data_IF_157397163672
#
_entry.id   IF_157397163672
#
_cell.length_a   1.000
_cell.length_b   1.000
_cell.length_c   1.000
_cell.angle_alpha   90.00
_cell.angle_beta   90.00
_cell.angle_gamma   90.00
#
_symmetry.space_group_name_H-M   'P 1'
#
loop_
_entity.id
_entity.type
_entity.pdbx_description
1 polymer ?
#
# COMPACT_ATOMS: atom_id res chain seq x y z
N UNK A 1 -10.56 -23.70 -16.68
CA UNK A 1 -9.47 -24.05 -15.37
C UNK A 1 -7.94 -24.40 -15.21
N UNK A 2 -7.66 -25.51 -16.40
CA UNK A 2 -6.51 -25.71 -16.38
C UNK A 2 -5.24 -24.80 -17.01
N UNK A 3 -5.68 -23.55 -17.53
CA UNK A 3 -4.86 -22.33 -17.89
C UNK A 3 -4.17 -21.68 -16.46
N UNK A 4 -5.37 -21.66 -15.66
CA UNK A 4 -4.97 -21.10 -14.11
C UNK A 4 -4.04 -21.69 -13.46
N UNK A 5 -4.20 -23.17 -13.66
CA UNK A 5 -3.27 -24.22 -12.64
C UNK A 5 -2.03 -24.02 -13.43
N UNK A 6 -1.60 -23.99 -14.69
CA UNK A 6 -0.47 -24.10 -15.43
C UNK A 6 0.50 -22.89 -15.27
N UNK A 7 -0.27 -21.76 -14.70
CA UNK A 7 -0.05 -20.37 -14.70
C UNK A 7 0.56 -20.18 -12.94
N UNK A 8 -0.19 -20.88 -12.47
CA UNK A 8 -0.04 -21.07 -10.90
C UNK A 8 1.28 -22.00 -11.34
N UNK A 9 1.56 -23.01 -11.43
CA UNK A 9 2.65 -23.73 -11.55
C UNK A 9 3.80 -23.56 -11.70
N UNK A 10 3.89 -22.72 -13.10
CA UNK A 10 4.92 -21.81 -13.85
C UNK A 10 5.72 -20.48 -12.97
N UNK A 11 4.40 -19.96 -11.90
CA UNK A 11 5.21 -19.08 -11.29
C UNK A 11 5.53 -19.72 -9.83
N UNK A 12 5.30 -20.98 -9.19
CA UNK A 12 5.62 -21.87 -8.23
C UNK A 12 7.14 -22.00 -8.13
N UNK A 13 7.19 -22.20 -9.57
CA UNK A 13 8.26 -22.88 -10.31
C UNK A 13 10.01 -21.67 -10.22
N UNK A 14 9.36 -20.56 -9.86
CA UNK A 14 10.44 -19.67 -10.46
C UNK A 14 11.51 -19.44 -9.24
N UNK A 15 12.29 -19.60 -9.96
CA UNK A 15 13.33 -18.75 -8.74
C UNK A 15 13.17 -17.83 -8.27
N UNK A 16 13.60 -17.92 -6.37
CA UNK A 16 13.18 -16.75 -5.56
C UNK A 16 13.50 -15.38 -6.13
N UNK A 17 15.14 -15.38 -6.41
CA UNK A 17 15.80 -14.27 -7.13
C UNK A 17 14.92 -14.05 -8.27
N UNK A 18 14.87 -14.25 -9.21
CA UNK A 18 13.36 -14.12 -10.04
C UNK A 18 11.66 -13.27 -9.89
N UNK A 19 11.72 -13.89 -8.91
CA UNK A 19 10.53 -13.74 -8.53
C UNK A 19 10.45 -11.79 -7.71
N UNK A 20 11.71 -11.93 -6.76
CA UNK A 20 12.07 -10.64 -6.21
C UNK A 20 12.39 -9.46 -7.08
N UNK A 21 13.12 -9.74 -8.35
CA UNK A 21 12.68 -8.97 -9.69
C UNK A 21 11.79 -8.76 -10.15
N UNK A 22 10.94 -9.41 -10.50
CA UNK A 22 9.76 -8.90 -11.00
C UNK A 22 9.00 -8.02 -9.91
N UNK A 23 8.72 -8.54 -8.98
CA UNK A 23 8.71 -7.44 -7.78
C UNK A 23 9.03 -6.26 -7.41
N UNK A 24 10.16 -6.42 -8.15
CA UNK A 24 11.31 -4.86 -7.80
C UNK A 24 10.79 -3.99 -8.93
N UNK A 25 10.53 -4.96 -10.33
CA UNK A 25 10.49 -4.17 -11.82
C UNK A 25 8.86 -3.71 -11.47
N UNK A 26 7.92 -4.29 -10.83
CA UNK A 26 6.18 -3.68 -10.53
C UNK A 26 6.50 -2.91 -9.92
N UNK A 27 7.34 -3.12 -8.62
CA UNK A 27 7.30 -1.46 -7.81
C UNK A 27 7.60 -0.31 -8.58
N UNK A 28 8.93 -0.37 -9.05
CA UNK A 28 9.27 0.69 -10.10
C UNK A 28 8.46 1.47 -10.98
N UNK A 29 7.75 0.01 -11.95
CA UNK A 29 7.19 0.99 -12.86
C UNK A 29 5.72 1.53 -11.83
N UNK A 30 5.45 0.91 -10.70
CA UNK A 30 4.45 1.80 -9.93
C UNK A 30 5.05 3.08 -9.39
N UNK A 31 6.29 3.14 -8.65
CA UNK A 31 6.73 4.30 -8.64
C UNK A 31 7.08 5.37 -9.67
N UNK A 32 7.42 5.14 -10.69
CA UNK A 32 7.01 6.04 -12.45
C UNK A 32 5.70 6.30 -12.72
N UNK A 33 4.76 5.51 -12.30
CA UNK A 33 3.44 5.64 -12.80
C UNK A 33 2.95 7.14 -11.66
N UNK A 34 3.24 7.10 -10.47
CA UNK A 34 2.65 7.79 -9.39
C UNK A 34 3.63 8.74 -9.75
N UNK A 35 4.84 9.51 -9.65
CA UNK A 35 5.33 10.58 -10.37
C UNK A 35 5.37 11.06 -11.61
N UNK A 36 4.64 10.15 -12.34
CA UNK A 36 4.34 11.19 -13.72
C UNK A 36 2.69 11.32 -13.47
N UNK A 37 1.98 10.90 -12.49
CA UNK A 37 0.80 11.68 -12.09
C UNK A 37 0.83 12.80 -11.42
N UNK A 38 1.72 12.93 -10.34
CA UNK A 38 1.80 13.71 -9.47
C UNK A 38 2.55 14.79 -10.51
N UNK A 39 3.02 14.97 -11.18
CA UNK A 39 4.29 15.71 -12.34
C UNK A 39 2.62 16.26 -13.14
N UNK A 40 2.10 15.39 -13.40
CA UNK A 40 0.83 15.84 -14.58
C UNK A 40 -0.11 16.87 -13.34
N UNK A 41 -0.23 16.32 -12.61
CA UNK A 41 -1.62 17.19 -11.60
C UNK A 41 -0.52 18.47 -10.98
N UNK A 42 0.63 18.42 -10.76
CA UNK A 42 1.27 19.58 -10.39
C UNK A 42 1.20 20.50 -11.66
N UNK A 43 1.23 20.30 -12.75
CA UNK A 43 1.54 21.35 -13.75
C UNK A 43 -0.19 21.75 -14.41
N UNK A 44 -1.19 21.09 -13.65
CA UNK A 44 -2.37 21.39 -14.31
C UNK A 44 -3.17 22.75 -13.43
N UNK A 45 -3.02 22.57 -12.01
CA UNK A 45 -3.54 23.61 -10.99
C UNK A 45 -5.24 23.80 -11.85
N UNK A 46 -5.67 23.11 -12.32
CA UNK A 46 -7.02 22.70 -12.93
C UNK A 46 -7.70 22.08 -12.19
N UNK A 47 -9.08 22.05 -11.94
CA UNK A 47 -10.01 21.01 -11.84
C UNK A 47 -10.15 20.14 -12.69
N UNK A 48 -9.84 18.78 -11.68
CA UNK A 48 -9.34 17.32 -12.49
C UNK A 48 -10.55 17.37 -13.57
N UNK A 49 -10.68 17.15 -14.81
CA UNK A 49 -11.67 16.44 -15.53
C UNK A 49 -12.30 14.78 -15.28
N UNK A 50 -13.24 14.58 -15.80
CA UNK A 50 -13.81 13.43 -15.49
C UNK A 50 -12.65 12.46 -16.18
N UNK A 51 -12.25 12.48 -16.94
CA UNK A 51 -11.09 11.93 -17.82
C UNK A 51 -9.85 11.48 -16.71
N UNK A 52 -9.27 12.16 -16.28
CA UNK A 52 -7.85 12.12 -14.99
C UNK A 52 -8.18 11.56 -14.06
N UNK A 53 -9.75 10.68 -13.55
CA UNK A 53 -10.20 10.24 -12.56
C UNK A 53 -10.53 8.51 -12.81
N UNK A 54 -10.50 8.37 -13.88
CA UNK A 54 -10.24 7.13 -14.44
C UNK A 54 -9.11 6.90 -14.51
N UNK A 55 -7.89 7.22 -14.36
CA UNK A 55 -6.82 6.79 -15.02
C UNK A 55 -6.16 6.51 -13.78
N UNK A 56 -6.48 7.44 -12.88
CA UNK A 56 -6.19 7.72 -11.02
C UNK A 56 -6.62 6.37 -10.76
N UNK A 57 -7.79 6.53 -10.81
CA UNK A 57 -8.47 5.06 -9.91
C UNK A 57 -7.99 3.75 -10.77
N UNK A 58 -7.15 4.02 -11.86
CA UNK A 58 -6.96 2.39 -12.19
C UNK A 58 -5.52 2.34 -11.66
N UNK A 59 -4.29 3.19 -11.91
CA UNK A 59 -3.54 3.20 -10.71
C UNK A 59 -3.49 2.76 -9.65
N UNK A 60 -4.58 3.53 -8.41
CA UNK A 60 -4.79 2.74 -7.71
C UNK A 60 -5.16 1.51 -7.00
N UNK A 61 -6.06 1.09 -8.10
CA UNK A 61 -6.34 -0.14 -8.12
C UNK A 61 -4.74 -1.01 -8.55
N UNK A 62 -4.42 -0.82 -9.94
CA UNK A 62 -3.12 -1.74 -9.85
C UNK A 62 -2.46 -2.02 -8.59
N UNK A 63 -1.93 -0.36 -7.98
CA UNK A 63 -1.20 -0.75 -7.10
C UNK A 63 -1.44 -1.08 -5.75
N UNK A 64 -2.90 -1.16 -5.29
CA UNK A 64 -3.58 -1.99 -4.22
C UNK A 64 -3.12 -3.78 -4.74
N UNK A 65 -3.47 -3.75 -5.72
CA UNK A 65 -3.35 -5.67 -6.57
C UNK A 65 -2.24 -5.64 -6.51
N UNK A 66 -0.85 -5.07 -7.08
CA UNK A 66 0.42 -5.48 -6.88
C UNK A 66 0.59 -5.34 -5.43
N UNK A 67 0.43 -4.61 -4.70
CA UNK A 67 0.97 -4.74 -3.21
C UNK A 67 0.26 -6.14 -3.07
N UNK A 68 -1.01 -6.38 -2.80
CA UNK A 68 -1.30 -7.62 -2.41
C UNK A 68 -0.76 -9.01 -3.11
N UNK A 69 -0.10 -9.03 -4.34
CA UNK A 69 -0.29 -9.77 -5.09
C UNK A 69 1.65 -10.11 -4.64
N UNK A 70 2.52 -9.12 -4.51
CA UNK A 70 3.71 -9.04 -4.30
C UNK A 70 3.42 -9.49 -2.33
N UNK A 71 3.15 -9.01 -2.00
CA UNK A 71 3.79 -9.18 -0.22
C UNK A 71 2.78 -10.86 -0.42
N UNK A 72 1.96 -11.29 -1.29
CA UNK A 72 0.91 -12.75 -0.79
C UNK A 72 2.45 -13.52 -0.99
N UNK A 73 2.75 -13.57 -2.68
CA UNK A 73 3.53 -14.26 -3.13
C UNK A 73 5.02 -14.77 -2.23
N UNK A 74 5.60 -13.14 -1.67
CA UNK A 74 6.48 -13.29 -1.19
C UNK A 74 6.62 -13.92 0.06
N UNK A 75 5.44 -13.04 1.27
CA UNK A 75 5.34 -14.16 2.37
C UNK A 75 5.03 -15.56 2.36
N UNK A 76 4.30 -16.36 1.25
CA UNK A 76 3.70 -17.53 1.03
C UNK A 76 4.92 -18.36 1.06
N UNK A 77 6.14 -18.06 1.14
CA UNK A 77 7.53 -18.96 0.77
C UNK A 77 7.85 -19.82 1.90
N UNK A 78 7.54 -21.33 2.17
CA UNK A 78 7.42 -22.19 3.46
C UNK A 78 8.85 -22.08 3.81
N UNK A 79 10.27 -21.95 3.09
CA UNK A 79 11.64 -22.22 3.51
C UNK A 79 12.03 -20.88 3.54
N UNK A 80 11.69 -19.47 4.34
CA UNK A 80 12.46 -18.58 4.32
C UNK A 80 13.38 -18.33 5.98
N UNK A 81 14.67 -18.12 5.38
CA UNK A 81 15.22 -17.21 6.39
C UNK A 81 14.94 -15.94 7.44
N UNK A 82 15.46 -15.69 8.26
CA UNK A 82 15.13 -14.63 9.18
C UNK A 82 15.56 -13.15 8.12
N UNK A 83 16.78 -13.28 7.64
CA UNK A 83 16.63 -12.08 6.71
C UNK A 83 15.62 -11.70 5.54
N UNK A 84 15.51 -13.00 4.91
CA UNK A 84 14.33 -13.20 3.67
C UNK A 84 12.84 -12.53 4.36
N UNK A 85 12.51 -12.77 5.73
CA UNK A 85 11.70 -12.38 6.07
C UNK A 85 11.65 -10.79 6.29
N UNK A 86 12.48 -10.64 6.88
CA UNK A 86 12.85 -9.10 7.12
C UNK A 86 12.71 -8.45 5.82
N UNK A 87 13.25 -8.86 4.86
CA UNK A 87 13.20 -7.99 3.36
C UNK A 87 11.56 -8.15 2.60
N UNK A 88 10.82 -9.56 2.96
CA UNK A 88 9.66 -9.35 2.32
C UNK A 88 9.20 -8.28 3.22
N UNK A 89 8.76 -8.15 4.79
CA UNK A 89 8.07 -7.28 5.65
C UNK A 89 8.45 -6.12 5.07
N UNK A 90 9.94 -5.50 4.96
CA UNK A 90 10.41 -4.11 4.69
C UNK A 90 9.49 -3.61 3.14
N UNK A 91 9.60 -5.11 2.22
CA UNK A 91 8.95 -4.97 0.74
C UNK A 91 7.32 -4.39 0.96
N UNK A 92 6.53 -5.63 1.62
CA UNK A 92 4.76 -4.86 1.79
C UNK A 92 4.86 -3.89 2.54
N UNK A 93 6.08 -3.24 3.37
CA UNK A 93 5.68 -1.57 4.05
C UNK A 93 6.17 -0.68 2.93
N UNK A 94 7.06 -1.41 2.02
CA UNK A 94 7.05 0.18 0.76
C UNK A 94 5.94 0.19 -0.40
N UNK A 95 5.33 -1.38 -0.61
CA UNK A 95 4.52 -1.29 -1.47
C UNK A 95 3.17 -0.58 -0.63
N UNK A 96 2.89 -0.66 0.76
CA UNK A 96 1.36 -0.72 1.29
C UNK A 96 1.65 0.86 1.14
N UNK A 97 2.90 1.17 1.42
CA UNK A 97 3.29 3.00 1.79
C UNK A 97 2.81 3.62 0.63
N UNK A 98 3.75 3.18 -0.73
CA UNK A 98 3.17 4.20 -1.71
C UNK A 98 1.82 3.75 -2.31
N UNK A 99 0.65 2.91 -1.94
CA UNK A 99 -0.62 2.66 -1.93
C UNK A 99 -1.42 3.56 -1.29
N UNK A 100 -0.93 3.68 -0.37
CA UNK A 100 -1.95 4.39 0.76
C UNK A 100 -1.51 5.84 0.28
N UNK A 101 -0.38 6.42 -0.08
CA UNK A 101 0.17 7.66 0.09
C UNK A 101 -0.95 8.26 -1.38
N UNK A 102 -0.52 7.52 -2.28
CA UNK A 102 -1.58 7.75 -3.99
C UNK A 102 -3.25 7.94 -3.26
N UNK A 103 -3.48 6.83 -2.39
CA UNK A 103 -4.95 6.85 -2.10
C UNK A 103 -5.07 8.03 -1.12
N UNK A 104 -4.61 9.05 -0.21
CA UNK A 104 -4.33 9.49 0.48
C UNK A 104 -4.42 11.05 -0.31
N UNK A 105 -3.54 11.18 -0.92
CA UNK A 105 -3.07 12.27 -1.89
C UNK A 105 -4.45 12.69 -2.94
N UNK A 106 -4.81 11.88 -3.39
CA UNK A 106 -5.94 11.77 -4.30
C UNK A 106 -7.20 12.51 -3.63
N UNK A 107 -7.60 11.22 -2.74
CA UNK A 107 -8.83 11.08 -2.12
C UNK A 107 -8.75 12.03 -0.73
N UNK A 108 -7.93 12.24 -0.22
CA UNK A 108 -7.66 13.13 1.10
C UNK A 108 -8.85 14.68 0.77
N UNK A 109 -8.59 15.40 -0.11
CA UNK A 109 -9.55 16.53 0.19
C UNK A 109 -10.98 16.05 0.31
N UNK A 110 -11.36 15.12 -0.80
CA UNK A 110 -12.66 14.74 -0.84
C UNK A 110 -13.35 14.11 0.68
N UNK A 111 -12.28 12.77 1.28
CA UNK A 111 -12.98 12.58 2.26
C UNK A 111 -12.84 13.50 3.57
N UNK A 112 -12.00 14.99 3.18
CA UNK A 112 -11.34 15.67 4.20
C UNK A 112 -12.90 16.62 4.67
N UNK A 113 -13.69 16.86 2.97
CA UNK A 113 -14.82 17.45 3.23
C UNK A 113 -15.83 16.67 3.35
N UNK A 114 -16.19 15.57 3.45
CA UNK A 114 -16.97 14.25 3.77
C UNK A 114 -17.00 13.90 5.65
N UNK A 115 -15.66 14.33 5.38
CA UNK A 115 -15.13 13.32 7.02
C UNK A 115 -14.22 13.72 7.61
N UNK A 116 -14.21 15.20 8.32
CA UNK A 116 -13.37 16.11 9.07
C UNK A 116 -12.32 15.19 9.61
N UNK A 117 -12.76 14.26 10.15
CA UNK A 117 -12.03 13.29 11.29
C UNK A 117 -10.76 12.14 10.84
N UNK A 118 -11.06 12.01 9.47
CA UNK A 118 -10.90 10.57 8.59
C UNK A 118 -9.09 10.66 8.73
N UNK A 119 -8.43 11.56 8.61
CA UNK A 119 -7.25 10.88 9.21
C UNK A 119 -6.77 10.88 10.52
N UNK A 120 -8.01 11.27 11.44
CA UNK A 120 -7.71 10.22 13.50
C UNK A 120 -8.26 9.21 12.98
N UNK A 121 -8.92 8.72 11.88
CA UNK A 121 -9.44 7.17 11.63
C UNK A 121 -8.05 6.46 11.49
N UNK A 122 -7.19 7.06 10.70
CA UNK A 122 -5.69 6.41 10.35
C UNK A 122 -5.27 5.93 11.65
N UNK A 123 -5.40 6.40 12.77
CA UNK A 123 -4.64 6.40 13.73
C UNK A 123 -5.51 5.04 14.43
N UNK A 124 -6.65 4.93 14.46
CA UNK A 124 -7.05 3.99 14.79
C UNK A 124 -7.12 2.22 14.15
N UNK A 125 -7.01 2.53 12.38
CA UNK A 125 -6.83 1.56 12.37
C UNK A 125 -5.35 1.12 12.26
N UNK A 126 -4.20 1.61 12.19
CA UNK A 126 -3.00 1.38 12.85
C UNK A 126 -2.80 0.97 14.60
N UNK A 127 -3.24 1.06 15.34
CA UNK A 127 -3.93 0.58 16.45
C UNK A 127 -4.00 -0.75 16.49
N UNK A 128 -5.18 -0.58 15.67
CA UNK A 128 -6.01 -2.46 15.49
C UNK A 128 -5.18 -3.20 14.92
N UNK A 129 -4.37 -2.76 13.39
CA UNK A 129 -3.72 -3.91 12.72
C UNK A 129 -2.53 -3.77 13.18
N UNK A 130 -1.73 -3.35 14.17
CA UNK A 130 -0.54 -3.26 14.83
C UNK A 130 -0.92 -4.43 16.10
N UNK A 131 -2.03 -3.95 16.89
CA UNK A 131 -2.40 -5.64 18.09
C UNK A 131 -2.55 -6.69 17.37
N UNK A 132 -3.24 -6.68 16.16
CA UNK A 132 -3.95 -8.02 15.75
C UNK A 132 -2.80 -8.80 15.48
N UNK A 133 -1.51 -7.82 14.64
CA UNK A 133 -0.34 -8.31 13.83
C UNK A 133 0.71 -8.84 14.92
N UNK A 134 0.43 -7.85 16.08
CA UNK A 134 1.74 -8.44 17.32
C UNK A 134 1.04 -9.64 18.18
N UNK A 135 -0.37 -9.56 18.25
CA UNK A 135 -1.04 -10.55 18.96
C UNK A 135 -1.16 -11.68 18.20
N UNK A 136 -0.73 -11.63 16.72
CA UNK A 136 -0.48 -13.03 16.09
C UNK A 136 0.86 -13.45 16.01
N UNK A 137 1.92 -12.25 16.37
CA UNK A 137 3.63 -13.07 16.17
C UNK A 137 3.10 -13.78 17.45
N UNK A 138 2.83 -13.36 18.82
CA UNK A 138 3.25 -13.32 19.93
C UNK A 138 2.34 -15.23 20.11
N UNK A 139 1.13 -15.20 19.98
CA UNK A 139 0.64 -16.29 19.57
C UNK A 139 1.60 -17.36 18.31
N UNK A 140 1.74 -17.11 17.47
CA UNK A 140 2.03 -17.89 16.93
C UNK A 140 4.17 -18.73 17.48
N UNK A 141 4.44 -17.93 18.15
CA UNK A 141 5.46 -18.42 19.26
C UNK A 141 5.35 -19.57 19.88
N UNK A 142 4.21 -19.98 20.12
CA UNK A 142 3.26 -20.77 21.28
C UNK A 142 3.07 -22.04 20.54
N UNK A 143 2.50 -22.06 18.70
CA UNK A 143 2.38 -22.84 18.49
C UNK A 143 2.96 -23.68 17.07
N UNK A 144 4.04 -24.30 17.04
CA UNK A 144 4.85 -24.33 16.00
C UNK A 144 4.12 -26.09 15.28
N UNK A 145 3.42 -25.69 14.75
CA UNK A 145 2.79 -26.64 14.04
C UNK A 145 2.78 -26.63 12.12
N UNK A 146 3.46 -27.38 11.36
CA UNK A 146 3.95 -27.12 10.38
C UNK A 146 2.42 -26.70 8.84
N UNK A 147 0.83 -26.83 9.88
CA UNK A 147 -0.01 -26.28 8.88
C UNK A 147 0.23 -24.92 9.63
N UNK A 148 0.50 -24.00 9.58
CA UNK A 148 0.20 -22.62 10.34
C UNK A 148 0.61 -21.73 9.51
N UNK A 149 1.74 -22.02 7.96
CA UNK A 149 2.39 -21.46 7.62
C UNK A 149 1.57 -20.06 7.18
N UNK A 150 0.54 -20.24 6.18
CA UNK A 150 -0.66 -19.12 6.05
C UNK A 150 -0.96 -18.38 6.71
N UNK A 151 -1.08 -18.29 7.85
CA UNK A 151 -1.48 -18.07 8.99
C UNK A 151 -0.90 -16.72 9.81
N UNK A 152 0.88 -17.27 9.66
CA UNK A 152 1.89 -16.06 10.21
C UNK A 152 2.16 -15.50 9.26
N UNK A 153 2.03 -15.72 7.75
CA UNK A 153 1.88 -14.38 7.12
C UNK A 153 1.21 -13.50 7.30
N UNK A 154 -0.04 -13.34 7.54
CA UNK A 154 -1.52 -12.46 7.88
C UNK A 154 -1.06 -11.58 9.61
N UNK A 155 -0.04 -12.14 10.20
CA UNK A 155 0.39 -10.73 11.25
C UNK A 155 1.64 -10.27 10.98
N UNK A 156 2.41 -10.67 10.17
CA UNK A 156 3.63 -9.93 9.11
C UNK A 156 2.88 -9.02 8.40
N UNK A 157 1.79 -9.29 7.39
CA UNK A 157 1.41 -8.37 6.58
C UNK A 157 0.48 -7.31 7.40
N UNK A 158 0.29 -7.58 8.43
CA UNK A 158 -1.35 -6.63 9.52
C UNK A 158 -0.02 -5.45 10.25
N UNK A 159 1.29 -5.96 10.45
CA UNK A 159 1.89 -4.97 10.87
C UNK A 159 2.64 -4.21 9.54
N UNK A 160 3.25 -4.64 8.35
CA UNK A 160 3.65 -3.59 7.36
C UNK A 160 2.06 -2.94 6.96
N UNK A 161 0.97 -3.38 6.92
CA UNK A 161 0.08 -2.13 6.63
C UNK A 161 -0.09 -1.43 7.35
N UNK A 162 -0.14 -1.45 9.15
CA UNK A 162 -0.01 -0.91 9.80
C UNK A 162 1.12 0.45 9.89
N UNK A 163 2.23 -0.37 9.84
CA UNK A 163 3.32 0.67 9.75
C UNK A 163 3.33 1.61 8.29
N UNK A 164 2.43 1.18 7.30
CA UNK A 164 2.81 2.04 5.95
C UNK A 164 1.15 3.13 6.46
N UNK A 165 -0.05 2.58 6.85
CA UNK A 165 -0.82 3.95 7.46
C UNK A 165 -0.14 4.65 8.32
N UNK A 166 0.69 4.67 8.95
CA UNK A 166 1.14 5.50 9.91
C UNK A 166 2.53 6.21 9.43
N UNK A 167 2.90 5.76 8.36
CA UNK A 167 3.61 7.06 7.69
C UNK A 167 3.25 7.42 6.86
N UNK A 168 1.63 7.15 6.02
CA UNK A 168 0.91 8.12 5.03
C UNK A 168 0.30 8.94 6.19
N UNK A 169 -0.26 8.41 7.22
CA UNK A 169 -0.73 9.49 8.07
C UNK A 169 0.18 10.95 8.99
N UNK A 170 1.77 10.96 8.82
CA UNK A 170 2.79 11.56 9.20
C UNK A 170 3.00 12.27 7.59
N UNK A 171 2.63 12.06 6.65
CA UNK A 171 3.09 12.36 5.53
C UNK A 171 1.70 13.57 5.05
N UNK A 172 0.64 12.97 5.22
CA UNK A 172 -1.08 13.88 5.74
C UNK A 172 -0.39 15.32 6.28
N UNK A 173 -0.15 14.40 7.60
CA UNK A 173 0.15 15.95 8.31
C UNK A 173 1.21 17.00 7.95
N UNK A 174 2.60 16.76 7.51
CA UNK A 174 3.40 17.70 7.57
C UNK A 174 2.95 18.04 5.96
N UNK A 175 2.16 17.12 4.77
CA UNK A 175 2.28 17.95 3.53
C UNK A 175 1.03 19.26 3.28
N UNK A 176 0.16 18.66 5.12
CA UNK A 176 -1.37 19.05 4.61
C UNK A 176 -2.38 18.84 3.67
N UNK A 177 -2.26 17.55 3.09
CA UNK A 177 -3.31 16.92 2.12
C UNK A 177 -4.64 16.99 2.06
N UNK A 178 -4.93 17.17 3.66
CA UNK A 178 -6.41 17.31 4.02
C UNK A 178 -6.65 18.76 4.12
N UNK A 179 -5.75 19.45 3.84
CA UNK A 179 -6.44 21.29 3.96
C UNK A 179 -6.68 21.41 2.67
N UNK A 180 -8.08 21.61 2.39
CA UNK A 180 -8.54 22.01 1.24
C UNK A 180 -8.29 23.74 0.83
N UNK A 181 -8.16 24.59 1.99
CA UNK A 181 -7.99 25.71 1.98
C UNK A 181 -7.01 26.45 1.47
N UNK A 182 -5.52 25.98 1.86
CA UNK A 182 -4.19 25.61 1.17
C UNK A 182 -4.18 25.60 -0.75
N UNK A 183 -5.19 25.06 -0.75
CA UNK A 183 -5.57 24.50 -2.60
C UNK A 183 -5.88 25.61 -3.02
N UNK A 184 -7.32 26.82 -2.26
CA UNK A 184 -8.19 27.46 -2.72
C UNK A 184 -7.21 28.82 -2.74
N UNK A 185 -6.30 29.33 -1.93
CA UNK A 185 -5.38 29.94 -1.73
C UNK A 185 -4.33 30.14 -2.74
N UNK A 186 -4.02 28.97 -3.04
CA UNK A 186 -2.67 28.90 -4.12
C UNK A 186 -2.89 29.38 -5.29
N UNK A 187 -4.28 28.71 -5.45
CA UNK A 187 -5.02 28.82 -6.86
C UNK A 187 -5.54 30.44 -6.98
N UNK A 188 -5.52 30.83 -5.73
CA UNK A 188 -6.02 32.52 -5.87
C UNK A 188 -7.13 32.86 -6.19
N UNK A 189 -7.77 31.61 -5.57
CA UNK A 189 -9.82 31.90 -5.34
C UNK A 189 -9.97 32.21 -4.20
N UNK A 190 -11.27 33.03 -3.88
CA UNK A 190 -11.68 33.65 -3.18
C UNK A 190 -11.73 32.68 -1.73
N UNK A 191 -11.39 32.62 -0.55
CA UNK A 191 -12.26 32.01 0.32
C UNK A 191 -13.65 31.90 0.81
N UNK A 192 -14.87 30.81 0.26
CA UNK A 192 -15.55 31.18 0.44
C UNK A 192 -15.91 30.20 1.72
#
# INVERSE_FOLDING_TARGET
MESVNAFREYFNNLPPNIMFFFAFILFFVQIVAVAVVYSAQAKKNAPVEKKDHFEFTSIVVISTVNATVGSYSILSEPTRTVWSSVASIGYAILMWSVAFHILAFAFGPALSSRFKHWVKCIDYLYLLGSTFGILRIVTAGVALSDNEATVNVGGALFLGVALALRLTKTSIEIFGWDKTERRTQAAGLPLT
#
